data_IF_169869475261
#
_entry.id   IF_169869475261
#
_cell.length_a   1.000
_cell.length_b   1.000
_cell.length_c   1.000
_cell.angle_alpha   90.00
_cell.angle_beta   90.00
_cell.angle_gamma   90.00
#
_symmetry.space_group_name_H-M   'P 1'
#
loop_
_entity.id
_entity.type
_entity.pdbx_description
1 polymer ?
#
# COMPACT_ATOMS: atom_id res chain seq x y z
N UNK A 1 -15.32 -13.87 20.52
CA UNK A 1 -15.02 -14.51 19.41
C UNK A 1 -12.92 -13.90 18.93
N UNK A 2 -13.38 -12.03 18.74
CA UNK A 2 -12.66 -10.76 18.56
C UNK A 2 -11.43 -10.98 19.96
N UNK A 3 -11.66 -10.78 21.12
CA UNK A 3 -11.06 -11.33 22.36
C UNK A 3 -9.73 -12.21 22.37
N UNK A 4 -10.63 -13.69 21.69
CA UNK A 4 -9.93 -15.03 21.53
C UNK A 4 -8.75 -15.00 20.54
N UNK A 5 -9.10 -14.55 19.24
CA UNK A 5 -8.03 -14.24 17.83
C UNK A 5 -6.68 -13.28 18.73
N UNK A 6 -7.77 -12.26 19.21
CA UNK A 6 -6.70 -11.07 19.54
C UNK A 6 -5.57 -11.80 20.42
N UNK A 7 -5.79 -12.61 21.95
CA UNK A 7 -5.24 -13.40 22.78
C UNK A 7 -4.42 -14.33 22.26
N UNK A 8 -4.39 -14.94 21.27
CA UNK A 8 -4.36 -15.76 20.28
C UNK A 8 -2.75 -15.28 19.58
N UNK A 9 -3.22 -14.19 19.03
CA UNK A 9 -2.27 -13.65 17.90
C UNK A 9 -1.06 -12.58 19.05
N UNK A 10 -1.72 -11.92 19.66
CA UNK A 10 -1.22 -11.22 21.38
C UNK A 10 0.17 -12.49 21.57
N UNK A 11 -0.34 -13.59 21.57
CA UNK A 11 0.98 -15.12 22.47
C UNK A 11 1.83 -15.39 21.45
N UNK A 12 1.33 -15.13 20.00
CA UNK A 12 2.04 -15.73 18.99
C UNK A 12 2.53 -14.54 17.95
N UNK A 13 3.57 -14.26 18.18
CA UNK A 13 4.41 -13.20 17.25
C UNK A 13 3.95 -12.04 16.25
N UNK A 14 3.09 -11.58 16.03
CA UNK A 14 2.74 -10.20 15.06
C UNK A 14 3.32 -9.08 15.74
N UNK A 15 4.28 -8.92 15.57
CA UNK A 15 5.15 -7.37 16.14
C UNK A 15 4.94 -6.45 14.99
N UNK A 16 3.32 -5.82 14.92
CA UNK A 16 3.34 -4.57 14.61
C UNK A 16 4.15 -3.43 14.53
N UNK A 17 5.12 -2.61 13.73
CA UNK A 17 5.56 -1.52 14.15
C UNK A 17 4.94 -0.21 13.74
N UNK A 18 4.68 0.88 14.91
CA UNK A 18 3.70 1.83 14.81
C UNK A 18 5.15 3.13 15.10
N UNK A 19 5.69 3.82 14.39
CA UNK A 19 6.84 4.87 14.90
C UNK A 19 6.23 6.55 14.13
N UNK A 20 6.21 7.21 15.04
CA UNK A 20 5.70 8.73 14.75
C UNK A 20 6.73 9.15 13.56
N UNK A 21 6.05 9.50 12.21
CA UNK A 21 6.89 10.11 11.08
C UNK A 21 6.79 11.55 11.27
N UNK A 22 7.83 12.24 11.27
CA UNK A 22 8.13 13.66 11.06
C UNK A 22 8.23 14.35 9.92
N UNK A 23 7.25 13.98 9.14
CA UNK A 23 6.92 14.70 7.33
C UNK A 23 6.83 13.82 6.92
N UNK A 24 5.94 13.79 5.93
CA UNK A 24 4.86 12.60 5.09
C UNK A 24 5.48 13.00 3.46
N UNK A 25 5.71 11.54 3.34
CA UNK A 25 5.86 11.29 2.04
C UNK A 25 5.64 9.88 1.78
N UNK A 26 4.66 9.19 1.01
CA UNK A 26 4.33 8.26 -0.04
C UNK A 26 5.38 7.04 -0.25
N UNK A 27 4.76 5.72 0.51
CA UNK A 27 5.21 4.47 -0.45
C UNK A 27 3.96 3.62 -0.52
N UNK A 28 3.62 3.68 -2.09
CA UNK A 28 2.92 3.12 -2.80
C UNK A 28 2.97 1.82 -3.38
N UNK A 29 4.13 0.92 -2.66
CA UNK A 29 4.78 -0.24 -2.45
C UNK A 29 4.71 -1.19 -1.44
N UNK A 30 3.55 -1.73 -0.97
CA UNK A 30 2.96 -2.90 -0.51
C UNK A 30 1.58 -3.23 -0.35
N UNK A 31 1.03 -3.28 -0.92
CA UNK A 31 0.35 -4.47 -1.36
C UNK A 31 -0.14 -4.83 -2.72
N UNK A 32 0.84 -5.11 -3.50
CA UNK A 32 0.33 -5.63 -4.59
C UNK A 32 1.69 -6.90 -5.20
N UNK A 33 2.13 -8.10 -4.45
CA UNK A 33 2.95 -8.94 -4.24
C UNK A 33 2.59 -9.64 -3.34
N UNK A 34 1.75 -9.82 -2.42
CA UNK A 34 0.90 -11.17 -1.65
C UNK A 34 0.46 -12.12 -2.82
N UNK A 35 1.64 -12.97 -2.81
CA UNK A 35 1.55 -14.38 -4.05
C UNK A 35 0.40 -14.55 -4.85
N UNK A 36 0.28 -15.62 -5.84
CA UNK A 36 -0.11 -16.03 -6.86
C UNK A 36 -1.89 -16.25 -6.39
N UNK A 37 -2.72 -15.81 -6.72
CA UNK A 37 -4.02 -16.42 -7.42
C UNK A 37 -5.27 -16.13 -6.11
N UNK A 38 -4.47 -16.02 -4.88
CA UNK A 38 -5.79 -16.08 -3.67
C UNK A 38 -6.36 -14.78 -3.06
N UNK A 39 -7.42 -13.61 -4.21
CA UNK A 39 -7.70 -12.66 -3.67
C UNK A 39 -8.69 -13.14 -2.54
N UNK A 40 -9.81 -14.37 -2.19
CA UNK A 40 -10.44 -14.82 -1.54
C UNK A 40 -9.99 -14.81 0.21
N UNK A 41 -8.83 -14.90 0.38
CA UNK A 41 -8.62 -15.13 1.66
C UNK A 41 -7.78 -13.52 2.32
N UNK A 42 -6.79 -12.88 1.16
CA UNK A 42 -6.29 -11.78 1.30
C UNK A 42 -6.74 -10.64 1.45
N UNK A 43 -7.93 -10.21 1.13
CA UNK A 43 -8.69 -9.20 1.34
C UNK A 43 -9.07 -9.19 3.16
N UNK A 44 -9.72 -10.03 4.14
CA UNK A 44 -9.85 -10.06 4.98
C UNK A 44 -8.93 -10.31 5.57
N UNK A 45 -7.31 -11.15 5.38
CA UNK A 45 -6.43 -10.88 6.28
C UNK A 45 -5.84 -9.89 6.55
N UNK A 46 -5.53 -9.09 5.43
CA UNK A 46 -4.71 -7.54 5.47
C UNK A 46 -6.07 -6.59 6.30
N UNK A 47 -7.18 -6.34 6.08
CA UNK A 47 -8.62 -6.16 7.22
C UNK A 47 -8.06 -6.20 8.54
N UNK A 48 -7.80 -7.46 8.87
CA UNK A 48 -7.93 -8.14 10.31
C UNK A 48 -6.31 -7.80 10.95
N UNK A 49 -5.59 -7.78 10.14
CA UNK A 49 -4.07 -7.61 10.53
C UNK A 49 -4.10 -6.22 10.78
N UNK A 50 -4.54 -4.84 9.65
CA UNK A 50 -4.10 -3.48 10.48
C UNK A 50 -5.15 -3.44 11.05
N UNK A 51 -6.37 -3.72 11.47
CA UNK A 51 -6.97 -3.50 12.59
C UNK A 51 -6.27 -3.69 14.05
N UNK A 52 -5.60 -5.19 13.76
CA UNK A 52 -5.25 -5.81 15.46
C UNK A 52 -4.05 -4.84 15.31
N UNK A 53 -3.24 -4.31 14.35
CA UNK A 53 -2.70 -3.21 14.48
C UNK A 53 -2.64 -2.06 15.14
N UNK A 54 -4.07 -1.49 15.21
CA UNK A 54 -4.16 -0.50 15.98
C UNK A 54 -4.32 -0.77 17.24
N UNK A 55 -4.90 -2.22 17.47
CA UNK A 55 -5.25 -2.56 18.88
C UNK A 55 -3.81 -2.71 19.54
N UNK A 56 -2.60 -3.20 18.77
CA UNK A 56 -1.49 -3.24 19.34
C UNK A 56 -0.66 -1.63 19.42
N UNK A 57 -1.28 -0.61 18.59
CA UNK A 57 -0.88 0.42 19.33
C UNK A 57 -1.44 0.66 20.40
N UNK A 58 -2.70 1.15 20.31
CA UNK A 58 -4.16 0.83 21.79
C UNK A 58 -3.20 0.39 23.26
N UNK A 59 -2.48 -0.82 23.21
CA UNK A 59 -2.02 -1.38 24.49
C UNK A 59 -0.84 -0.78 24.79
N UNK A 60 0.70 0.09 23.94
CA UNK A 60 1.26 0.52 23.87
C UNK A 60 1.47 1.62 24.85
N UNK A 61 2.22 2.18 25.77
CA UNK A 61 2.00 3.19 26.35
C UNK A 61 2.45 4.68 25.45
N UNK A 62 1.57 5.31 25.50
CA UNK A 62 1.40 6.47 24.50
C UNK A 62 0.80 6.65 23.37
N UNK A 63 0.15 5.27 23.13
CA UNK A 63 -1.04 4.50 21.71
C UNK A 63 -2.12 4.82 21.75
N UNK A 64 -2.87 5.11 22.73
CA UNK A 64 -4.15 5.86 23.09
C UNK A 64 -4.09 7.18 22.72
N UNK A 65 -3.12 7.85 23.14
CA UNK A 65 -3.15 9.42 23.29
C UNK A 65 -3.17 9.35 20.98
N UNK A 66 -1.99 8.31 20.39
CA UNK A 66 -1.68 8.34 18.78
C UNK A 66 -3.02 8.22 18.23
N UNK A 67 -3.64 7.62 19.01
CA UNK A 67 -4.87 6.78 18.12
C UNK A 67 -6.06 8.37 18.10
N UNK A 68 -6.55 8.87 19.21
CA UNK A 68 -6.60 10.03 19.67
C UNK A 68 -6.75 11.38 18.98
N UNK A 69 -5.27 10.81 18.60
CA UNK A 69 -4.56 12.56 17.53
C UNK A 69 -4.98 12.67 16.17
N UNK A 70 -5.45 11.65 15.63
CA UNK A 70 -5.69 11.42 14.25
C UNK A 70 -6.64 11.88 13.70
N UNK A 71 -6.95 13.01 12.98
CA UNK A 71 -7.35 13.93 12.06
C UNK A 71 -8.00 13.85 11.37
N UNK A 72 -7.79 12.71 10.36
CA UNK A 72 -7.70 12.24 9.02
C UNK A 72 -7.18 10.95 8.64
N UNK A 73 -8.23 10.03 7.97
CA UNK A 73 -7.63 8.87 7.44
C UNK A 73 -7.56 8.56 6.15
N UNK A 74 -6.77 7.42 5.42
CA UNK A 74 -7.30 7.13 4.18
C UNK A 74 -6.44 5.68 3.73
N UNK A 75 -7.20 5.32 2.88
CA UNK A 75 -6.31 4.17 2.32
C UNK A 75 -6.48 3.30 1.14
N UNK A 76 -5.57 2.61 0.62
CA UNK A 76 -5.19 1.99 -0.88
C UNK A 76 -6.50 1.10 -1.01
N UNK A 77 -7.22 1.06 -2.04
CA UNK A 77 -8.13 0.28 -2.23
C UNK A 77 -8.98 -0.41 -1.17
N UNK A 78 -8.85 -1.63 -0.96
CA UNK A 78 -9.32 -2.12 -0.17
C UNK A 78 -9.30 -1.22 1.48
N UNK A 79 -8.03 -0.77 1.85
CA UNK A 79 -7.39 0.04 2.76
C UNK A 79 -8.37 1.31 3.22
N UNK A 80 -9.80 1.43 2.25
CA UNK A 80 -10.18 2.44 2.39
C UNK A 80 -11.58 2.00 3.67
N UNK A 81 -12.07 0.75 3.67
CA UNK A 81 -12.67 -0.15 4.15
C UNK A 81 -12.20 -0.15 5.74
N UNK A 82 -10.62 -0.77 5.59
CA UNK A 82 -10.00 -0.60 6.74
C UNK A 82 -10.13 0.94 7.58
N UNK A 83 -10.10 1.89 6.74
CA UNK A 83 -9.72 2.87 7.42
C UNK A 83 -11.22 3.46 7.82
N UNK A 84 -12.23 3.10 7.06
CA UNK A 84 -13.77 3.11 7.46
C UNK A 84 -14.38 2.27 8.65
N UNK A 85 -13.74 1.78 8.95
CA UNK A 85 -13.87 0.35 10.44
C UNK A 85 -13.30 1.29 11.18
N UNK A 86 -11.95 1.68 10.81
CA UNK A 86 -10.81 2.52 12.32
C UNK A 86 -11.51 3.53 12.35
N UNK A 87 -12.68 4.24 11.52
CA UNK A 87 -13.24 5.87 11.73
C UNK A 87 -14.70 5.59 12.46
N UNK A 88 -14.79 4.63 12.61
CA UNK A 88 -16.11 3.65 13.34
C UNK A 88 -17.54 3.64 12.39
N UNK A 89 -17.27 4.10 10.94
CA UNK A 89 -18.01 4.34 9.80
C UNK A 89 -18.97 2.75 9.86
N UNK A 90 -18.25 1.72 10.11
CA UNK A 90 -19.16 0.36 10.56
C UNK A 90 -18.49 -0.38 11.62
N UNK A 91 -18.91 -2.00 11.99
CA UNK A 91 -18.44 -2.77 12.95
C UNK A 91 -17.35 -3.12 12.48
N UNK A 92 -16.67 -3.37 13.05
CA UNK A 92 -15.51 -4.59 12.77
C UNK A 92 -15.96 -6.09 11.93
N UNK A 93 -16.87 -6.32 12.53
CA UNK A 93 -18.14 -7.64 11.48
C UNK A 93 -18.27 -6.88 10.42
N UNK A 94 -19.15 -6.12 10.58
CA UNK A 94 -19.69 -5.90 9.29
C UNK A 94 -18.40 -5.26 8.25
N UNK A 95 -17.45 -4.68 8.56
CA UNK A 95 -16.43 -3.97 7.53
C UNK A 95 -15.36 -5.84 7.07
N UNK A 96 -15.44 -6.78 8.34
CA UNK A 96 -14.90 -7.90 7.93
C UNK A 96 -15.51 -9.18 6.96
N UNK A 97 -16.99 -8.71 6.54
CA UNK A 97 -18.29 -9.30 5.88
C UNK A 97 -18.13 -8.50 4.51
N UNK A 98 -17.70 -7.63 4.29
CA UNK A 98 -18.07 -6.51 3.30
C UNK A 98 -16.79 -7.00 2.63
N UNK A 99 -14.95 -6.76 3.26
CA UNK A 99 -14.09 -7.17 2.75
C UNK A 99 -14.14 -8.73 2.07
N UNK A 100 -14.50 -9.32 2.65
CA UNK A 100 -14.74 -10.78 2.37
C UNK A 100 -15.26 -10.80 1.04
N UNK A 101 -16.85 -10.14 1.44
CA UNK A 101 -17.86 -10.59 -0.05
C UNK A 101 -16.94 -9.72 -1.59
N UNK A 102 -16.32 -8.75 -1.16
CA UNK A 102 -15.43 -8.03 -1.84
C UNK A 102 -14.09 -8.76 -2.88
N UNK A 103 -13.19 -9.59 -2.09
CA UNK A 103 -12.56 -10.61 -2.16
C UNK A 103 -13.22 -11.66 -3.27
N UNK A 104 -14.20 -12.29 -2.62
CA UNK A 104 -14.85 -13.21 -3.25
C UNK A 104 -15.05 -12.89 -4.93
N UNK A 105 -15.95 -11.92 -5.02
CA UNK A 105 -16.73 -11.18 -5.81
C UNK A 105 -15.93 -10.50 -6.75
N UNK A 106 -14.64 -9.58 -6.33
CA UNK A 106 -13.39 -9.26 -7.67
C UNK A 106 -12.80 -10.53 -7.97
N UNK A 107 -12.63 -11.80 -6.99
CA UNK A 107 -12.04 -12.92 -7.49
C UNK A 107 -12.72 -13.17 -8.86
N UNK A 108 -14.21 -13.88 -8.60
CA UNK A 108 -15.20 -13.91 -9.36
C UNK A 108 -14.85 -13.30 -10.71
N UNK A 109 -15.35 -11.87 -10.78
CA UNK A 109 -15.06 -11.23 -11.87
C UNK A 109 -13.62 -11.48 -12.88
N UNK A 110 -12.44 -11.56 -12.19
CA UNK A 110 -11.07 -11.83 -12.32
C UNK A 110 -10.96 -13.21 -13.11
N UNK A 111 -11.45 -14.12 -12.59
CA UNK A 111 -11.50 -15.58 -13.51
C UNK A 111 -12.69 -15.45 -14.27
N UNK A 112 -13.54 -14.48 -14.50
CA UNK A 112 -14.63 -14.34 -15.80
C UNK A 112 -13.57 -13.72 -16.94
N UNK A 113 -12.45 -12.83 -16.54
CA UNK A 113 -11.99 -12.61 -18.55
C UNK A 113 -10.41 -12.55 -17.61
N UNK A 114 -9.73 -12.84 -18.73
CA UNK A 114 -8.26 -12.75 -19.07
C UNK A 114 -8.02 -11.51 -19.02
N UNK A 115 -6.73 -11.27 -18.24
CA UNK A 115 -6.51 -9.73 -17.85
C UNK A 115 -5.24 -9.34 -17.11
N UNK A 116 -4.91 -8.55 -17.18
CA UNK A 116 -3.70 -7.97 -16.42
C UNK A 116 -3.58 -6.40 -16.27
N UNK A 117 -2.44 -5.91 -15.13
CA UNK A 117 -2.10 -5.31 -14.31
C UNK A 117 -0.34 -4.85 -15.16
N UNK A 118 -0.17 -3.90 -14.91
CA UNK A 118 1.04 -3.22 -15.71
C UNK A 118 1.64 -1.57 -14.71
N UNK A 119 2.62 -1.56 -13.69
CA UNK A 119 3.07 -0.67 -13.70
C UNK A 119 4.15 0.06 -14.62
N UNK A 120 3.11 1.08 -14.65
CA UNK A 120 4.28 2.25 -15.75
C UNK A 120 4.72 3.52 -15.03
N UNK A 121 6.59 3.42 -15.36
CA UNK A 121 6.99 4.19 -14.86
C UNK A 121 7.83 5.25 -15.66
N UNK A 122 8.23 6.37 -14.45
CA UNK A 122 8.75 7.40 -15.35
C UNK A 122 8.06 7.80 -15.91
N UNK A 123 6.72 7.97 -16.49
CA UNK A 123 5.90 9.19 -16.94
C UNK A 123 5.26 9.78 -16.37
N UNK A 124 4.34 10.96 -17.01
CA UNK A 124 3.39 11.89 -15.70
C UNK A 124 2.26 11.16 -16.40
N UNK A 125 1.50 11.29 -15.37
CA UNK A 125 -0.42 10.80 -15.91
C UNK A 125 -0.97 10.98 -16.99
N UNK A 126 -0.52 12.35 -17.82
CA UNK A 126 -1.29 12.39 -18.92
C UNK A 126 -0.39 11.75 -19.64
N UNK A 127 0.81 11.64 -20.05
CA UNK A 127 1.44 10.83 -21.13
C UNK A 127 1.34 8.99 -20.33
N UNK A 128 0.68 8.66 -19.45
CA UNK A 128 0.41 7.32 -19.13
C UNK A 128 -0.98 7.47 -19.68
N UNK A 129 -1.87 8.18 -20.16
CA UNK A 129 -3.22 8.11 -20.49
C UNK A 129 -2.92 8.48 -21.81
N UNK A 130 -2.20 9.20 -22.34
CA UNK A 130 -1.91 9.25 -23.67
C UNK A 130 -1.52 7.56 -24.52
N UNK A 131 -0.69 7.02 -23.48
CA UNK A 131 -0.26 5.75 -24.30
C UNK A 131 -1.56 4.57 -24.07
N UNK A 132 -2.52 4.81 -22.95
CA UNK A 132 -3.59 4.00 -22.85
C UNK A 132 -4.33 3.89 -24.24
N UNK A 133 -4.67 5.56 -24.26
CA UNK A 133 -5.45 5.68 -25.80
C UNK A 133 -5.01 5.16 -27.26
N UNK A 134 -3.12 4.96 -27.01
CA UNK A 134 -2.82 4.84 -28.31
C UNK A 134 -2.82 3.03 -28.15
N UNK A 135 -2.56 2.72 -27.61
CA UNK A 135 -2.91 0.92 -26.80
C UNK A 135 -4.83 0.80 -27.34
N UNK A 136 -5.30 1.46 -26.77
CA UNK A 136 -6.70 1.44 -27.01
C UNK A 136 -7.36 1.50 -28.24
N UNK A 137 -6.20 1.77 -29.33
CA UNK A 137 -6.81 2.36 -30.70
C UNK A 137 -6.45 1.38 -31.75
N UNK A 138 -5.73 -0.18 -30.98
CA UNK A 138 -5.41 -1.00 -31.87
C UNK A 138 -5.85 -2.38 -31.10
N UNK A 139 -6.96 -2.14 -29.97
CA UNK A 139 -7.66 -3.18 -29.60
C UNK A 139 -9.17 -3.20 -29.45
N UNK A 140 -9.74 -4.41 -29.68
CA UNK A 140 -11.25 -4.39 -29.65
C UNK A 140 -11.61 -3.58 -27.81
N UNK A 141 -12.77 -3.18 -27.71
CA UNK A 141 -13.80 -2.49 -26.57
C UNK A 141 -12.87 -3.87 -25.47
N UNK A 142 -13.87 -4.93 -25.43
CA UNK A 142 -13.26 -5.59 -24.37
C UNK A 142 -11.91 -6.08 -23.92
N UNK A 143 -10.61 -5.45 -24.89
CA UNK A 143 -9.37 -6.12 -24.41
C UNK A 143 -8.64 -4.47 -24.05
N UNK A 144 -9.49 -3.22 -24.14
CA UNK A 144 -9.13 -1.73 -23.72
C UNK A 144 -8.24 -1.66 -22.32
N UNK A 145 -7.89 -1.13 -21.83
CA UNK A 145 -6.48 -0.89 -20.66
C UNK A 145 -6.99 0.67 -20.81
N UNK A 146 -6.61 1.24 -19.15
CA UNK A 146 -7.37 2.34 -18.18
C UNK A 146 -6.24 2.36 -17.15
N UNK A 147 -5.73 3.79 -16.78
CA UNK A 147 -4.93 3.73 -15.40
C UNK A 147 -6.02 3.52 -14.33
N UNK A 148 -5.79 2.46 -13.53
CA UNK A 148 -6.27 2.13 -12.41
C UNK A 148 -5.63 2.50 -11.47
N UNK A 149 -4.50 2.61 -11.03
CA UNK A 149 -4.08 3.32 -9.71
C UNK A 149 -3.15 4.59 -10.31
N UNK A 150 -3.62 6.01 -10.11
CA UNK A 150 -2.57 6.82 -9.38
C UNK A 150 -1.93 6.87 -8.56
N UNK A 151 -0.77 6.19 -8.36
CA UNK A 151 -0.28 5.59 -7.19
C UNK A 151 0.72 7.31 -6.55
N UNK A 152 2.15 7.48 -7.87
CA UNK A 152 2.58 8.74 -7.29
C UNK A 152 3.32 9.00 -8.61
N UNK A 153 4.01 10.65 -8.78
CA UNK A 153 3.64 11.39 -9.91
C UNK A 153 5.40 10.19 -10.47
N UNK A 154 5.11 9.78 -11.73
CA UNK A 154 6.39 8.84 -11.98
C UNK A 154 5.75 7.40 -12.14
N UNK A 155 4.77 7.23 -11.32
CA UNK A 155 4.36 5.60 -11.30
C UNK A 155 3.00 5.14 -11.18
N UNK A 156 2.70 4.60 -12.32
CA UNK A 156 1.08 4.46 -12.14
C UNK A 156 0.67 3.13 -12.38
N UNK A 157 -0.72 2.44 -12.02
CA UNK A 157 -0.70 1.18 -12.43
C UNK A 157 -2.27 1.12 -13.47
N UNK A 158 -1.75 0.88 -14.73
CA UNK A 158 -2.87 0.43 -15.54
C UNK A 158 -2.71 -0.82 -16.34
N UNK A 159 -4.23 -0.95 -16.34
CA UNK A 159 -4.87 -2.39 -16.17
C UNK A 159 -6.40 -2.76 -17.06
N UNK A 160 -6.02 -3.76 -17.50
CA UNK A 160 -6.85 -3.71 -18.84
C UNK A 160 -7.12 -5.32 -19.24
N UNK A 161 -7.43 -5.55 -21.09
CA UNK A 161 -7.31 -7.27 -21.38
C UNK A 161 -5.61 -7.43 -21.73
N UNK A 162 -5.54 -8.42 -21.91
CA UNK A 162 -4.20 -8.83 -22.14
C UNK A 162 -3.60 -8.56 -23.30
N UNK A 163 -4.23 -8.39 -24.52
CA UNK A 163 -3.78 -7.83 -25.74
C UNK A 163 -4.05 -6.41 -25.49
N UNK A 164 -4.51 -5.57 -25.09
CA UNK A 164 -4.50 -4.31 -24.66
C UNK A 164 -2.90 -4.11 -23.47
N UNK A 165 -2.99 -4.44 -22.83
CA UNK A 165 -1.32 -4.61 -22.18
C UNK A 165 -0.39 -5.19 -22.70
N UNK A 166 -0.71 -5.69 -23.51
CA UNK A 166 0.90 -6.38 -24.09
C UNK A 166 0.74 -5.02 -25.56
N UNK A 167 0.58 -4.19 -26.07
CA UNK A 167 0.39 -3.31 -26.71
C UNK A 167 0.75 -2.00 -25.76
N UNK A 168 0.13 -1.64 -24.89
CA UNK A 168 0.98 -0.78 -24.18
C UNK A 168 2.16 -1.15 -23.70
N UNK A 169 2.06 -2.13 -23.24
CA UNK A 169 4.30 -2.34 -23.09
C UNK A 169 5.07 -2.44 -24.49
N UNK A 170 4.35 -2.76 -25.60
CA UNK A 170 5.35 -2.41 -26.75
C UNK A 170 5.18 -0.71 -26.98
N UNK A 171 4.45 -0.41 -26.71
CA UNK A 171 4.28 1.35 -26.89
C UNK A 171 5.36 2.10 -26.24
N UNK A 172 5.07 1.57 -24.75
CA UNK A 172 5.75 2.10 -23.59
C UNK A 172 6.92 2.98 -24.24
N UNK A 173 8.67 2.22 -24.81
CA UNK A 173 9.25 2.81 -25.03
C UNK A 173 9.19 3.96 -25.77
N UNK A 174 8.63 4.26 -26.78
CA UNK A 174 7.89 5.50 -27.66
C UNK A 174 7.30 6.19 -26.99
N UNK A 175 6.93 6.47 -25.89
CA UNK A 175 6.36 7.29 -25.22
C UNK A 175 7.38 7.88 -24.02
N UNK A 176 8.56 7.26 -24.01
CA UNK A 176 9.38 7.59 -22.78
C UNK A 176 9.19 6.89 -21.50
N UNK A 177 8.78 5.65 -21.22
CA UNK A 177 8.63 5.13 -19.95
C UNK A 177 9.51 4.58 -19.55
N UNK A 178 10.48 4.82 -18.41
CA UNK A 178 11.51 4.23 -18.29
C UNK A 178 11.32 2.42 -17.65
N UNK A 179 10.29 2.17 -17.63
CA UNK A 179 10.11 0.96 -17.35
C UNK A 179 8.46 0.52 -17.01
N UNK A 180 8.28 -0.65 -18.15
CA UNK A 180 6.80 -1.26 -17.60
C UNK A 180 7.03 -2.64 -16.46
N UNK A 181 6.76 -3.19 -15.55
CA UNK A 181 6.60 -4.39 -14.86
C UNK A 181 5.00 -4.98 -14.41
N UNK A 182 5.11 -6.08 -14.92
CA UNK A 182 3.39 -6.42 -14.96
C UNK A 182 3.88 -6.99 -13.15
N UNK A 183 2.35 -6.89 -13.01
CA UNK A 183 1.95 -7.07 -11.70
C UNK A 183 1.48 -8.14 -11.34
N UNK A 184 2.25 -9.20 -9.90
CA UNK A 184 1.08 -10.74 -9.74
C UNK A 184 -0.21 -10.05 -9.17
N UNK A 185 -0.89 -10.29 -9.81
CA UNK A 185 -2.62 -9.83 -9.35
C UNK A 185 -3.56 -10.56 -10.71
N UNK A 186 -4.34 -10.99 -9.81
CA UNK A 186 -5.56 -11.83 -10.36
C UNK A 186 -6.22 -11.15 -11.71
N UNK A 187 -6.43 -10.14 -11.47
CA UNK A 187 -7.23 -9.58 -12.65
C UNK A 187 -7.16 -8.40 -12.82
N UNK A 188 -8.18 -7.53 -13.90
CA UNK A 188 -7.65 -5.94 -14.14
C UNK A 188 -8.57 -4.89 -13.19
N UNK A 189 -8.23 -5.15 -12.04
CA UNK A 189 -8.58 -4.36 -11.08
C UNK A 189 -8.95 -2.91 -11.22
N UNK A 190 -10.25 -2.17 -10.13
CA UNK A 190 -10.23 -0.98 -10.79
C UNK A 190 -10.48 -0.60 -12.19
N UNK A 191 -10.81 -1.21 -13.03
CA UNK A 191 -11.33 -1.08 -14.25
C UNK A 191 -12.85 -1.40 -14.50
N UNK A 192 -13.25 -1.18 -15.55
CA UNK A 192 -14.71 -1.75 -16.13
C UNK A 192 -14.93 -3.71 -15.87
N UNK A 193 -13.21 -3.89 -15.89
CA UNK A 193 -13.77 -5.86 -15.60
C UNK A 193 -14.15 -6.39 -14.78
N UNK A 194 -13.98 -5.69 -13.06
CA UNK A 194 -14.98 -5.76 -12.32
C UNK A 194 -16.20 -5.31 -12.10
N UNK A 195 -16.80 -5.04 -13.34
CA UNK A 195 -18.13 -4.44 -13.46
C UNK A 195 -19.08 -6.13 -12.51
N UNK A 196 -19.07 -7.34 -12.66
CA UNK A 196 -19.58 -8.16 -12.25
C UNK A 196 -19.95 -8.27 -10.74
N UNK A 197 -18.94 -7.62 -10.23
CA UNK A 197 -18.64 -7.75 -8.42
C UNK A 197 -18.92 -5.94 -7.93
N UNK A 198 -19.93 -5.40 -8.89
CA UNK A 198 -20.88 -4.29 -8.67
C UNK A 198 -22.20 -4.63 -7.53
N UNK A 199 -22.91 -5.46 -8.19
CA UNK A 199 -24.03 -5.75 -7.34
C UNK A 199 -24.68 -6.59 -6.49
N UNK A 200 -23.04 -7.08 -6.42
CA UNK A 200 -23.34 -7.98 -5.09
C UNK A 200 -22.78 -6.95 -3.67
N UNK A 201 -21.80 -5.58 -4.09
CA UNK A 201 -21.30 -5.30 -3.06
C UNK A 201 -22.47 -4.51 -2.75
N UNK A 202 -23.18 -3.66 -3.78
CA UNK A 202 -24.23 -2.85 -3.49
C UNK A 202 -25.59 -3.64 -2.69
N UNK A 203 -25.79 -4.51 -2.94
CA UNK A 203 -26.78 -5.55 -2.47
C UNK A 203 -26.16 -5.84 -0.73
N UNK A 204 -24.96 -5.92 -0.66
CA UNK A 204 -24.58 -6.13 0.95
C UNK A 204 -24.37 -4.69 1.81
N UNK A 205 -23.92 -3.95 0.71
CA UNK A 205 -23.44 -2.45 1.65
C UNK A 205 -25.27 -1.82 1.60
N UNK A 206 -26.27 -2.06 0.90
CA UNK A 206 -27.51 -1.77 1.35
C UNK A 206 -28.08 -2.04 2.52
N UNK A 207 -27.34 -3.35 2.61
CA UNK A 207 -27.98 -4.04 4.28
C UNK A 207 -27.03 -3.68 5.06
N UNK A 208 -25.75 -3.04 4.98
CA UNK A 208 -24.76 -2.86 6.13
C UNK A 208 -25.01 -1.64 6.84
N UNK A 209 -25.30 -1.07 8.48
CA UNK A 209 -25.55 -0.08 8.87
C UNK A 209 -24.05 0.59 8.99
N UNK A 210 -23.80 1.73 8.00
CA UNK A 210 -22.93 2.69 7.66
C UNK A 210 -23.43 3.81 8.59
N UNK A 211 -22.75 4.74 9.35
CA UNK A 211 -22.52 5.58 10.24
C UNK A 211 -21.86 6.68 9.54
N UNK A 212 -21.93 7.94 10.14
CA UNK A 212 -21.17 9.19 9.80
C UNK A 212 -19.54 8.53 10.58
N UNK A 213 -18.45 8.36 9.93
CA UNK A 213 -17.14 8.21 9.94
C UNK A 213 -16.70 9.13 11.07
N UNK A 214 -16.16 9.31 12.40
CA UNK A 214 -15.98 10.03 13.86
C UNK A 214 -14.45 10.49 12.98
N UNK A 215 -13.73 10.49 11.79
CA UNK A 215 -12.48 10.97 11.60
C UNK A 215 -12.84 10.93 10.02
N UNK A 216 -12.61 12.10 9.42
CA UNK A 216 -12.65 12.16 7.97
C UNK A 216 -12.04 10.65 7.37
N UNK A 217 -12.72 10.36 5.81
CA UNK A 217 -11.70 9.24 5.63
C UNK A 217 -11.76 9.85 4.01
N UNK A 218 -10.51 9.64 3.31
CA UNK A 218 -10.59 9.77 2.19
C UNK A 218 -10.94 9.25 1.08
N UNK A 219 -11.87 9.15 0.01
CA UNK A 219 -12.34 8.32 -0.99
C UNK A 219 -11.26 7.97 -2.20
N UNK A 220 -11.49 6.94 -2.19
CA UNK A 220 -10.07 6.48 -3.50
C UNK A 220 -10.71 6.98 -4.99
N UNK A 221 -12.18 7.18 -4.90
CA UNK A 221 -12.65 7.17 -6.12
C UNK A 221 -12.30 8.86 -6.90
N UNK A 222 -12.47 9.83 -5.69
CA UNK A 222 -12.38 11.55 -6.04
C UNK A 222 -11.52 12.05 -5.36
N UNK A 223 -11.09 11.34 -4.34
CA UNK A 223 -9.80 12.15 -3.38
C UNK A 223 -10.32 13.06 -2.23
N UNK A 224 -12.08 13.13 -1.96
CA UNK A 224 -12.59 14.09 -0.99
C UNK A 224 -13.07 13.08 0.09
N UNK A 225 -12.84 13.72 1.35
CA UNK A 225 -13.39 12.97 2.97
C UNK A 225 -14.92 12.59 2.49
N UNK A 226 -15.04 11.46 3.05
CA UNK A 226 -16.83 10.53 2.53
C UNK A 226 -17.10 11.68 3.53
N UNK A 227 -18.68 12.00 3.02
CA UNK A 227 -19.54 13.24 3.39
C UNK A 227 -20.21 12.63 4.69
N UNK A 228 -21.56 11.88 3.63
CA UNK A 228 -22.65 10.98 4.44
C UNK A 228 -23.08 9.30 4.25
N UNK A 229 -23.38 8.49 5.10
CA UNK A 229 -23.35 7.03 5.06
C UNK A 229 -24.14 6.60 3.28
N UNK A 230 -24.90 7.41 2.67
CA UNK A 230 -25.73 7.37 1.31
C UNK A 230 -24.55 7.33 0.48
N UNK A 231 -24.04 8.24 0.52
CA UNK A 231 -23.07 8.56 -0.06
C UNK A 231 -21.80 7.48 0.02
N UNK A 232 -21.32 7.36 0.93
CA UNK A 232 -20.14 6.24 1.34
C UNK A 232 -20.43 4.75 0.29
N UNK A 233 -22.28 4.18 0.89
CA UNK A 233 -22.73 2.79 0.43
C UNK A 233 -22.64 2.78 -1.36
N UNK A 234 -22.63 4.12 -2.15
CA UNK A 234 -22.59 4.38 -3.42
C UNK A 234 -21.00 4.16 -3.96
N UNK A 235 -20.27 5.07 -3.22
CA UNK A 235 -18.36 5.30 -3.65
C UNK A 235 -17.99 4.12 -3.57
N UNK A 236 -18.12 3.47 -2.23
CA UNK A 236 -17.74 1.76 -2.00
C UNK A 236 -18.25 0.80 -3.03
N UNK A 237 -19.32 0.79 -3.72
CA UNK A 237 -19.56 0.27 -4.53
C UNK A 237 -19.23 0.15 -5.78
N UNK A 238 -18.95 1.38 -6.32
CA UNK A 238 -18.04 1.71 -7.83
C UNK A 238 -16.78 2.11 -7.42
N UNK A 239 -15.86 1.95 -6.56
CA UNK A 239 -14.67 1.60 -5.80
C UNK A 239 -13.88 0.73 -6.73
N UNK A 240 -14.32 -0.34 -6.82
CA UNK A 240 -14.00 -1.50 -7.70
C UNK A 240 -13.58 -1.41 -9.29
N UNK A 241 -14.66 -0.34 -9.78
CA UNK A 241 -14.70 -0.27 -10.98
C UNK A 241 -13.75 1.34 -11.66
N UNK A 242 -13.15 1.96 -10.43
CA UNK A 242 -12.96 3.27 -10.39
C UNK A 242 -11.19 3.35 -10.17
N UNK A 243 -10.67 4.38 -10.88
CA UNK A 243 -9.32 4.59 -10.78
C UNK A 243 -8.95 4.85 -9.39
N UNK A 244 -8.26 4.31 -8.46
CA UNK A 244 -7.72 4.73 -7.54
C UNK A 244 -6.88 6.30 -7.41
N UNK A 245 -6.96 7.31 -6.99
CA UNK A 245 -6.79 8.67 -7.11
C UNK A 245 -5.84 8.42 -5.72
N UNK A 246 -4.75 7.57 -5.47
CA UNK A 246 -3.72 7.98 -4.33
C UNK A 246 -2.68 9.20 -4.21
N UNK A 247 -2.22 9.46 -5.41
CA UNK A 247 -1.63 10.38 -5.49
C UNK A 247 -2.40 12.13 -5.47
N UNK A 248 -3.43 12.34 -5.75
CA UNK A 248 -4.23 13.31 -5.58
C UNK A 248 -4.59 13.41 -4.02
N UNK A 249 -5.08 12.09 -2.99
CA UNK A 249 -4.62 12.22 -1.82
C UNK A 249 -4.21 12.35 -1.23
N UNK A 250 -2.59 11.57 -1.16
CA UNK A 250 -1.46 12.26 -0.82
C UNK A 250 -1.53 13.97 -1.02
N UNK A 251 -1.22 14.35 -2.34
CA UNK A 251 -0.66 15.38 -2.42
C UNK A 251 -1.76 16.73 -1.86
N UNK A 252 -3.36 16.09 -2.02
CA UNK A 252 -3.94 16.83 -0.73
C UNK A 252 -3.77 16.81 0.63
N UNK A 253 -3.22 16.21 1.15
CA UNK A 253 -3.04 15.89 2.89
C UNK A 253 -1.72 16.12 2.82
N UNK A 254 -0.78 16.41 1.86
CA UNK A 254 0.39 16.82 1.84
C UNK A 254 -0.24 18.56 1.94
N UNK A 255 -0.92 19.17 1.16
CA UNK A 255 -1.11 20.74 0.63
C UNK A 255 -1.81 21.42 1.42
N UNK A 256 -2.58 20.58 2.58
CA UNK A 256 -3.45 20.42 3.78
C UNK A 256 -2.45 20.39 5.19
N UNK A 257 -1.64 20.30 5.01
CA UNK A 257 -0.38 20.76 6.14
C UNK A 257 0.03 19.20 6.77
N UNK A 258 -0.64 18.05 6.31
CA UNK A 258 0.31 16.54 6.91
C UNK A 258 1.53 17.06 7.58
N UNK A 259 1.66 16.30 8.91
CA UNK A 259 2.32 16.76 9.29
C UNK A 259 3.10 15.17 9.78
N UNK A 260 2.71 14.66 10.15
CA UNK A 260 2.75 12.86 10.69
C UNK A 260 1.96 12.00 10.14
N UNK A 261 2.50 10.98 9.85
CA UNK A 261 1.21 9.58 9.30
C UNK A 261 2.06 8.28 10.20
N UNK A 262 0.84 7.32 10.07
CA UNK A 262 1.15 6.27 10.47
C UNK A 262 0.40 5.06 9.55
N UNK A 263 1.01 4.55 9.07
CA UNK A 263 0.89 3.08 8.04
C UNK A 263 0.28 1.97 8.80
N UNK A 264 -0.49 0.96 9.09
CA UNK A 264 -0.87 0.46 9.59
C UNK A 264 -1.75 -0.79 8.62
N UNK A 265 -0.68 -1.90 8.35
CA UNK A 265 -0.75 -2.90 7.52
C UNK A 265 0.11 -4.15 7.68
N UNK A 266 -0.22 -5.24 7.08
CA UNK A 266 0.30 -7.12 7.21
C UNK A 266 2.04 -6.22 6.29
N UNK A 267 3.05 -6.20 7.16
CA UNK A 267 4.28 -6.32 6.08
C UNK A 267 4.89 -7.89 6.06
N UNK A 268 5.43 -8.23 5.37
CA UNK A 268 5.50 -9.62 4.47
C UNK A 268 6.52 -10.19 5.98
N UNK A 269 5.68 -11.65 6.45
CA UNK A 269 6.76 -12.03 6.90
C UNK A 269 6.43 -13.83 6.59
N UNK A 270 7.48 -14.69 6.19
CA UNK A 270 7.59 -16.58 6.46
C UNK A 270 8.45 -16.74 5.30
N UNK A 271 9.00 -16.24 4.60
CA UNK A 271 9.95 -16.75 3.76
C UNK A 271 10.58 -15.69 3.40
N UNK A 272 12.09 -15.61 3.43
CA UNK A 272 13.16 -14.38 3.18
C UNK A 272 12.56 -13.64 1.71
N UNK A 273 12.33 -12.61 1.75
CA UNK A 273 12.08 -11.46 0.87
C UNK A 273 11.98 -10.19 1.28
N UNK A 274 12.21 -9.41 0.66
CA UNK A 274 12.76 -7.73 0.32
C UNK A 274 11.06 -7.46 1.31
N UNK A 275 11.63 -6.29 2.61
CA UNK A 275 11.28 -5.89 3.37
C UNK A 275 11.50 -4.02 3.59
N UNK A 276 10.67 -3.33 2.66
CA UNK A 276 10.46 -2.21 2.16
C UNK A 276 10.42 -1.05 3.30
N UNK A 277 11.33 -0.41 4.03
CA UNK A 277 10.88 0.18 4.65
C UNK A 277 11.15 1.94 4.27
N UNK A 278 10.20 2.78 4.65
CA UNK A 278 10.32 4.37 4.55
C UNK A 278 11.09 4.91 5.84
N UNK A 279 11.72 5.51 5.93
CA UNK A 279 12.29 6.25 7.05
C UNK A 279 12.40 8.15 6.73
N UNK A 280 10.99 9.11 6.69
CA UNK A 280 11.88 10.72 6.76
C UNK A 280 12.23 11.14 7.42
N UNK A 281 13.12 11.91 7.37
CA UNK A 281 13.54 13.35 8.70
C UNK A 281 13.44 14.97 8.13
N UNK A 282 12.77 15.63 9.48
CA UNK A 282 12.55 16.54 9.39
C UNK A 282 12.98 17.70 8.36
N UNK A 283 14.32 17.21 7.96
CA UNK A 283 15.41 18.29 7.20
C UNK A 283 15.62 17.68 5.76
N UNK A 284 14.30 17.08 5.45
CA UNK A 284 14.30 16.99 3.79
C UNK A 284 15.11 15.59 3.11
N UNK A 285 15.38 14.37 4.20
CA UNK A 285 15.77 13.21 3.64
C UNK A 285 15.14 12.08 3.56
N UNK A 286 14.70 11.42 2.25
CA UNK A 286 13.82 10.69 2.41
C UNK A 286 14.77 9.19 2.24
N UNK A 287 14.29 8.27 3.00
CA UNK A 287 14.75 7.15 2.79
C UNK A 287 13.93 6.05 2.67
N UNK A 288 14.32 5.62 1.23
CA UNK A 288 13.96 3.67 1.06
C UNK A 288 14.86 2.67 1.71
N UNK A 289 14.77 2.31 2.57
CA UNK A 289 15.46 0.97 2.89
C UNK A 289 14.84 -0.11 2.60
N UNK A 290 15.22 -1.02 1.58
CA UNK A 290 14.88 -2.51 1.40
C UNK A 290 15.76 -3.35 1.55
N UNK A 291 15.48 -4.65 2.28
CA UNK A 291 16.52 -5.59 3.26
C UNK A 291 15.57 -6.65 2.74
N UNK A 292 16.74 -7.57 2.20
CA UNK A 292 16.26 -9.23 2.31
C UNK A 292 17.53 -10.05 3.20
N UNK A 293 16.66 -10.61 4.23
CA UNK A 293 17.62 -12.02 4.94
C UNK A 293 17.63 -12.91 4.42
N UNK A 294 18.59 -13.70 4.64
CA UNK A 294 18.23 -15.31 4.31
C UNK A 294 18.66 -15.94 5.32
N UNK A 295 18.14 -17.13 5.47
CA UNK A 295 17.67 -18.27 6.66
C UNK A 295 18.85 -19.05 6.71
N UNK A 296 20.05 -19.13 7.68
CA UNK A 296 20.68 -20.31 8.35
C UNK A 296 19.53 -21.24 9.23
N UNK A 297 19.75 -22.56 9.35
CA UNK A 297 19.22 -23.30 9.97
C UNK A 297 19.39 -23.17 11.47
N UNK A 298 17.88 -23.29 12.20
CA UNK A 298 17.83 -22.32 13.67
C UNK A 298 18.25 -20.75 13.66
N UNK A 299 18.36 -19.77 12.79
CA UNK A 299 18.56 -18.39 12.80
C UNK A 299 17.26 -18.00 12.09
N UNK A 300 16.38 -16.92 13.19
CA UNK A 300 15.05 -16.19 12.01
C UNK A 300 15.67 -14.87 11.20
N UNK A 301 15.44 -15.09 10.05
CA UNK A 301 16.22 -14.72 9.40
C UNK A 301 15.47 -12.79 8.86
N UNK A 302 14.56 -13.06 10.10
CA UNK A 302 13.51 -11.48 9.78
C UNK A 302 14.63 -10.44 11.36
N UNK A 303 15.05 -11.65 12.34
CA UNK A 303 15.75 -10.53 13.30
C UNK A 303 16.94 -9.35 13.15
N UNK A 304 17.83 -9.91 12.07
CA UNK A 304 19.01 -8.76 11.56
C UNK A 304 18.43 -7.77 10.62
N UNK A 305 17.80 -8.20 9.55
CA UNK A 305 16.83 -6.92 8.27
C UNK A 305 16.18 -6.32 9.73
N UNK A 306 15.49 -6.50 10.75
CA UNK A 306 14.58 -5.60 11.74
C UNK A 306 15.29 -4.82 12.45
N UNK A 307 16.14 -5.58 12.94
CA UNK A 307 17.52 -4.67 13.90
C UNK A 307 18.31 -3.48 13.08
N UNK A 308 18.61 -4.00 12.05
CA UNK A 308 19.89 -3.35 11.21
C UNK A 308 18.43 -1.73 10.77
N UNK A 309 17.42 -2.21 10.42
CA UNK A 309 16.39 -1.35 10.22
C UNK A 309 15.74 -0.23 11.27
N UNK A 310 15.79 -0.50 12.03
CA UNK A 310 15.28 0.29 13.56
C UNK A 310 16.68 0.99 13.97
N UNK A 311 17.93 0.53 13.48
CA UNK A 311 19.32 1.32 13.87
C UNK A 311 19.50 2.39 12.73
N UNK A 312 18.75 1.75 11.81
CA UNK A 312 19.46 3.08 10.10
C UNK A 312 18.28 4.31 10.47
N UNK A 313 16.67 3.44 10.59
CA UNK A 313 16.04 4.87 11.21
C UNK A 313 16.04 5.83 12.83
N UNK A 314 17.17 5.20 13.46
CA UNK A 314 17.79 5.70 14.25
C UNK A 314 19.01 7.00 14.18
N UNK A 315 19.24 6.51 13.07
CA UNK A 315 20.88 7.20 12.59
C UNK A 315 20.89 7.96 11.38
N UNK A 316 19.61 8.22 10.88
CA UNK A 316 18.59 8.97 9.71
C UNK A 316 19.33 10.61 9.88
N UNK A 317 18.85 10.87 11.27
CA UNK A 317 19.37 12.40 11.38
C UNK A 317 20.60 12.25 12.24
N UNK A 318 21.83 11.43 12.26
CA UNK A 318 22.82 11.80 12.84
C UNK A 318 23.42 12.79 11.34
N UNK A 319 24.18 13.72 12.21
CA UNK A 319 25.02 14.82 11.24
C UNK A 319 26.07 14.00 10.50
N UNK A 320 26.85 12.70 11.32
CA UNK A 320 28.03 12.13 10.18
C UNK A 320 27.17 11.45 9.72
N UNK A 321 26.14 10.75 9.02
CA UNK A 321 24.86 10.50 7.94
C UNK A 321 25.28 11.13 6.74
N UNK A 322 24.86 12.51 7.20
CA UNK A 322 24.76 13.86 5.83
C UNK A 322 24.24 13.40 4.78
N UNK A 323 23.53 12.38 4.75
CA UNK A 323 22.61 12.18 3.70
C UNK A 323 23.43 11.02 2.56
N UNK A 324 24.53 10.52 3.06
CA UNK A 324 25.29 9.11 2.14
C UNK A 324 24.54 7.89 2.54
N UNK A 325 24.33 7.01 1.91
CA UNK A 325 23.93 6.15 2.27
C UNK A 325 24.56 5.01 2.70
N UNK A 326 26.00 5.02 2.45
CA UNK A 326 26.82 4.02 2.68
C UNK A 326 27.37 4.10 4.20
N UNK A 327 27.35 5.38 4.64
CA UNK A 327 27.35 5.18 6.30
C UNK A 327 26.14 5.54 7.25
N UNK A 328 25.27 5.64 6.82
CA UNK A 328 24.21 4.63 7.16
C UNK A 328 24.14 3.20 7.64
N UNK A 329 24.60 2.33 6.29
CA UNK A 329 24.42 1.56 6.10
C UNK A 329 25.48 1.16 7.48
N UNK A 330 26.64 1.36 7.43
CA UNK A 330 27.99 1.07 8.61
C UNK A 330 27.51 1.40 9.67
N UNK A 331 26.71 2.35 9.80
CA UNK A 331 26.76 2.81 11.37
C UNK A 331 25.65 2.09 11.68
N UNK A 332 24.58 1.66 11.18
CA UNK A 332 23.38 0.52 11.41
C UNK A 332 23.66 -0.80 11.47
N UNK A 333 24.69 -1.07 10.54
CA UNK A 333 25.35 -2.70 10.90
C UNK A 333 26.07 -2.97 12.09
N UNK A 334 26.99 -2.00 12.23
CA UNK A 334 27.56 -1.49 13.79
C UNK A 334 27.09 -2.17 14.90
N UNK A 335 25.65 -0.82 14.65
CA UNK A 335 24.61 -1.29 16.27
C UNK A 335 23.65 -2.11 15.93
N UNK A 336 24.20 -3.28 15.31
CA UNK A 336 23.30 -4.41 14.72
C UNK A 336 23.42 -5.45 15.68
N UNK A 337 23.24 -6.37 16.56
CA UNK A 337 23.43 -7.67 17.11
C UNK A 337 23.04 -9.10 17.16
N UNK A 338 21.56 -8.37 16.25
CA UNK A 338 21.29 -10.17 15.86
C UNK A 338 22.24 -10.42 14.72
N UNK A 339 22.04 -12.00 15.02
CA UNK A 339 22.53 -12.88 14.11
C UNK A 339 21.65 -13.10 13.08
N UNK A 340 22.70 -13.08 11.58
CA UNK A 340 21.46 -13.37 10.41
C UNK A 340 22.73 -12.72 9.30
N UNK A 341 21.96 -12.35 8.37
CA UNK A 341 22.33 -11.41 6.86
C UNK A 341 21.53 -10.90 6.20
N UNK A 342 21.68 -10.06 5.86
CA UNK A 342 21.04 -9.30 4.66
C UNK A 342 21.60 -8.37 3.36
N UNK A 343 20.67 -9.13 2.42
CA UNK A 343 21.08 -7.70 1.31
C UNK A 343 20.46 -6.39 1.28
N UNK A 344 20.56 -5.38 1.34
CA UNK A 344 20.27 -4.01 1.77
C UNK A 344 20.24 -2.82 1.05
N UNK A 345 19.10 -2.20 0.09
CA UNK A 345 19.58 -1.15 -0.87
C UNK A 345 19.11 0.08 0.26
N UNK A 346 19.65 1.33 0.46
CA UNK A 346 19.24 2.22 0.86
C UNK A 346 19.59 3.47 -0.45
N UNK A 347 18.32 4.20 -0.35
CA UNK A 347 17.94 4.87 -1.21
C UNK A 347 17.70 6.45 -0.70
N UNK A 348 18.35 7.11 -0.32
CA UNK A 348 18.20 8.82 0.17
C UNK A 348 18.12 10.10 -0.97
N UNK A 349 16.83 10.40 -0.23
CA UNK A 349 16.93 12.05 -1.26
C UNK A 349 17.59 13.26 -0.51
N UNK A 350 18.25 13.71 -1.05
CA UNK A 350 18.93 15.10 -1.11
C UNK A 350 17.88 16.36 -1.10
N UNK A 351 17.49 17.37 0.05
CA UNK A 351 17.40 19.04 -0.17
C UNK A 351 17.05 19.26 -2.03
N UNK A 352 18.24 18.68 -2.73
CA UNK A 352 18.33 19.33 -3.96
C UNK A 352 17.69 18.96 -5.19
N UNK A 353 16.92 17.68 -4.70
CA UNK A 353 16.29 16.31 -5.81
C UNK A 353 17.66 15.18 -5.86
N UNK A 354 18.71 15.26 -5.44
CA UNK A 354 19.68 14.22 -5.89
C UNK A 354 19.15 12.36 -4.83
N UNK A 355 19.21 12.06 -5.59
CA UNK A 355 18.41 10.50 -5.02
C UNK A 355 20.16 9.56 -4.70
N UNK A 356 20.52 9.57 -4.05
CA UNK A 356 21.85 8.81 -3.20
C UNK A 356 21.22 7.09 -3.14
N UNK A 357 22.04 6.00 -3.92
CA UNK A 357 21.77 5.10 -3.63
C UNK A 357 23.05 4.09 -2.98
N UNK A 358 23.05 3.27 -2.03
CA UNK A 358 23.89 2.56 -1.60
C UNK A 358 23.17 1.31 -1.43
N UNK A 359 24.07 0.45 -1.90
CA UNK A 359 23.83 -1.19 -1.52
C UNK A 359 24.41 -2.09 -0.77
N UNK A 360 24.35 -2.82 -0.13
CA UNK A 360 25.52 -3.75 0.89
C UNK A 360 24.73 -5.48 0.14
N UNK A 361 25.51 -6.02 -0.36
CA UNK A 361 25.59 -7.83 -0.35
C UNK A 361 25.46 -7.97 0.70
N UNK A 362 25.34 -9.57 0.47
CA UNK A 362 25.56 -10.32 1.08
C UNK A 362 27.46 -10.67 1.81
#
# INVERSE_FOLDING_TARGET
MFNLILNTLITHSLQVFLKPLKQPVIISQIIMQCLPSDSLLLQPAIYVTSLAAVELLRARDGGQQIIDSVDVTCGLSLGEYTALAFAGAFSFEDGLKLVKLRGEAMQDAANAAKSAMVSVIGLDSEKVQQLCDAANQEVPEAEKVQIANYLCPGNYAVSGGLKGVEVLESKAKSFKARMTVRLAVAGAFHTSFMKPAVSRLEAALATTEIRTPRIPVISNVNAQPHTDPDSIKKILACQVTSPVQWETTVQTLLTKGLKKSYELGPGKLNTGGEDAFLVSNYNGGVIAVAVSGWAEEDVDPSLFPRELLANASNFVGDEEVNYDPQILIRKSHAATSSRGSATVIVAMLEKNGTLKIANVGD
#
